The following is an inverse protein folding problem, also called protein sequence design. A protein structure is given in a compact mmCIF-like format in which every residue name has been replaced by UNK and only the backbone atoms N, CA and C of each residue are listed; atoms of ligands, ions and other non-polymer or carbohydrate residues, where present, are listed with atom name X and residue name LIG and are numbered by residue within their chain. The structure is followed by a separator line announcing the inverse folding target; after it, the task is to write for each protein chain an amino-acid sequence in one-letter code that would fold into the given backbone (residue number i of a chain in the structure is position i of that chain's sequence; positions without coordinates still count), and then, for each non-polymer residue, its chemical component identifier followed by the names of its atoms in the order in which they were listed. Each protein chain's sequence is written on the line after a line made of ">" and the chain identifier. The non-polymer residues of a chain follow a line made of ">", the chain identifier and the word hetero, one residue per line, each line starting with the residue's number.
data_IF_615305651917
#
_entry.id   IF_615305651917
#
_cell.length_a   1.000
_cell.length_b   1.000
_cell.length_c   1.000
_cell.angle_alpha   90.00
_cell.angle_beta   90.00
_cell.angle_gamma   90.00
#
_symmetry.space_group_name_H-M   'P 1'
#
loop_
_entity.id
_entity.type
_entity.pdbx_description
1 polymer ?
#
# COMPACT_ATOMS: atom_id res chain seq x y z
N UNK A 1 -7.89 7.38 24.96
CA UNK A 1 -7.82 7.45 23.41
C UNK A 1 -9.40 6.55 22.42
N UNK A 2 -10.00 7.74 21.97
CA UNK A 2 -11.17 7.57 21.17
C UNK A 2 -11.20 5.72 20.34
N UNK A 3 -11.75 4.83 20.27
CA UNK A 3 -12.03 3.71 19.50
C UNK A 3 -11.47 4.09 18.26
N UNK A 4 -12.01 4.93 17.29
CA UNK A 4 -11.90 5.32 15.77
C UNK A 4 -10.57 5.95 15.24
N UNK A 5 -9.95 6.45 16.65
CA UNK A 5 -8.70 6.75 16.42
C UNK A 5 -7.61 5.40 16.62
N UNK A 6 -7.87 4.52 17.51
CA UNK A 6 -7.01 3.61 17.52
C UNK A 6 -7.39 2.66 16.34
N UNK A 7 -8.77 2.75 15.73
CA UNK A 7 -8.16 1.74 14.18
C UNK A 7 -7.86 2.35 13.33
N UNK A 8 -7.81 3.76 13.33
CA UNK A 8 -6.88 4.93 12.40
C UNK A 8 -5.05 4.41 12.70
N UNK A 9 -4.91 4.83 13.69
CA UNK A 9 -3.13 4.59 13.98
C UNK A 9 -2.96 3.48 13.95
N UNK A 10 -3.45 2.29 14.14
CA UNK A 10 -3.14 1.21 13.96
C UNK A 10 -2.81 0.99 12.36
N UNK A 11 -3.83 1.17 11.34
CA UNK A 11 -3.92 1.01 10.20
C UNK A 11 -3.01 1.51 9.57
N UNK A 12 -2.19 3.50 10.25
CA UNK A 12 -0.79 3.98 9.74
C UNK A 12 -0.01 3.54 9.73
N UNK A 13 0.19 2.86 11.29
CA UNK A 13 1.16 2.12 11.64
C UNK A 13 1.86 0.83 10.55
N UNK A 14 0.55 -0.10 10.16
CA UNK A 14 0.60 -1.33 9.08
C UNK A 14 0.91 -0.75 7.79
N UNK A 15 0.28 0.81 7.20
CA UNK A 15 0.32 0.80 5.98
C UNK A 15 2.56 1.35 5.99
N UNK A 16 2.81 2.37 6.88
CA UNK A 16 3.79 2.39 7.27
C UNK A 16 4.84 1.44 7.28
N UNK A 17 4.86 0.33 7.77
CA UNK A 17 5.64 -1.10 8.17
C UNK A 17 5.77 -1.78 6.55
N UNK A 18 4.43 -2.04 6.60
CA UNK A 18 4.55 -2.58 4.77
C UNK A 18 4.80 -1.68 3.93
N UNK A 19 4.71 -0.30 3.70
CA UNK A 19 5.77 0.14 2.47
C UNK A 19 7.09 0.49 2.80
N UNK A 20 7.54 0.53 4.07
CA UNK A 20 8.68 0.78 4.70
C UNK A 20 9.88 -0.85 4.51
N UNK A 21 9.05 -1.48 4.47
CA UNK A 21 9.77 -3.02 4.11
C UNK A 21 10.32 -2.80 2.36
N UNK A 22 8.95 -2.55 1.65
CA UNK A 22 8.82 -2.93 -0.09
C UNK A 22 10.13 -1.59 0.03
N UNK A 23 10.20 -0.33 0.34
CA UNK A 23 11.00 0.58 -0.27
C UNK A 23 12.51 0.33 0.39
N UNK A 24 12.52 -0.36 1.51
CA UNK A 24 13.45 -0.96 2.12
C UNK A 24 14.75 -1.88 1.04
N UNK A 25 13.62 -2.68 0.60
CA UNK A 25 14.20 -4.13 -0.14
C UNK A 25 14.34 -3.36 -1.33
N UNK A 26 13.67 -2.17 -2.13
CA UNK A 26 13.81 -1.51 -3.71
C UNK A 26 15.36 -1.04 -3.25
N UNK A 27 15.30 -0.30 -2.13
CA UNK A 27 16.44 0.80 -1.45
C UNK A 27 17.73 0.26 -1.94
N UNK A 28 17.51 -1.51 -1.19
CA UNK A 28 18.70 -2.04 -0.46
C UNK A 28 19.51 -2.56 -2.44
N UNK A 29 18.00 -2.78 -3.16
CA UNK A 29 18.74 -3.89 -4.55
C UNK A 29 19.55 -2.25 -5.22
N UNK A 30 18.92 -1.00 -5.25
CA UNK A 30 19.39 0.41 -5.97
C UNK A 30 20.84 0.51 -5.40
N UNK A 31 21.12 0.23 -4.36
CA UNK A 31 22.43 0.74 -3.63
C UNK A 31 23.37 -0.51 -4.39
N UNK A 32 22.84 -1.69 -4.63
CA UNK A 32 23.81 -2.69 -4.91
C UNK A 32 24.40 -2.90 -6.58
N UNK A 33 23.19 -2.37 -7.04
CA UNK A 33 23.58 -2.21 -9.00
C UNK A 33 23.90 -0.54 -9.07
N UNK A 34 24.56 0.28 -8.09
CA UNK A 34 25.12 1.66 -8.39
C UNK A 34 24.07 2.41 -8.71
N UNK A 35 24.29 3.89 -8.10
CA UNK A 35 23.40 5.00 -8.30
C UNK A 35 23.01 5.57 -9.75
N UNK A 36 23.55 5.31 -10.96
CA UNK A 36 23.56 5.93 -12.21
C UNK A 36 21.74 6.05 -13.37
N UNK A 37 21.05 5.12 -12.51
CA UNK A 37 20.41 4.60 -13.72
C UNK A 37 18.84 5.29 -13.39
N UNK A 38 19.14 5.44 -11.83
CA UNK A 38 17.66 5.24 -11.45
C UNK A 38 17.26 6.95 -10.18
N UNK A 39 16.62 7.87 -10.45
CA UNK A 39 16.48 8.76 -9.40
C UNK A 39 15.92 8.16 -8.65
N UNK A 40 15.94 9.28 -7.29
CA UNK A 40 15.65 8.68 -5.99
C UNK A 40 13.63 8.63 -6.02
N UNK A 41 13.45 9.96 -6.60
CA UNK A 41 12.17 10.19 -6.80
C UNK A 41 11.48 8.80 -7.79
N UNK A 42 11.90 8.59 -8.52
CA UNK A 42 11.51 6.85 -9.64
C UNK A 42 11.46 5.65 -8.68
N UNK A 43 12.42 5.69 -7.47
CA UNK A 43 12.59 4.74 -6.94
C UNK A 43 11.27 4.48 -5.69
N UNK A 44 11.08 5.99 -5.30
CA UNK A 44 9.89 6.38 -4.24
C UNK A 44 8.60 6.11 -5.05
N UNK A 45 8.57 6.09 -6.54
CA UNK A 45 7.00 6.15 -6.83
C UNK A 45 7.13 4.86 -7.11
N UNK A 46 8.22 4.00 -7.79
CA UNK A 46 8.63 2.57 -8.02
C UNK A 46 7.90 1.30 -6.76
N UNK A 47 8.47 1.94 -5.73
CA UNK A 47 7.79 1.02 -4.31
C UNK A 47 6.60 1.29 -4.40
N UNK A 48 5.68 2.85 -4.22
CA UNK A 48 4.54 2.89 -3.51
C UNK A 48 3.97 1.85 -4.80
N UNK A 49 4.35 1.82 -6.41
CA UNK A 49 3.42 0.67 -7.43
C UNK A 49 3.59 -0.78 -6.35
N UNK A 50 4.86 -1.08 -6.71
CA UNK A 50 5.09 -2.23 -6.30
C UNK A 50 4.59 -2.60 -4.88
N UNK A 51 3.92 -1.82 -3.42
CA UNK A 51 4.02 -1.74 -2.57
C UNK A 51 1.66 -1.92 -2.66
N UNK A 52 1.20 -0.91 -3.98
CA UNK A 52 0.13 -1.51 -4.56
C UNK A 52 -0.28 -2.55 -4.86
N UNK A 53 0.99 -3.17 -5.56
CA UNK A 53 0.75 -4.67 -6.41
C UNK A 53 0.61 -5.71 -5.60
N UNK A 54 1.12 -5.69 -4.15
CA UNK A 54 1.22 -6.25 -3.22
C UNK A 54 0.17 -6.75 -2.45
N UNK A 55 -1.00 -5.47 -2.89
CA UNK A 55 -2.06 -5.76 -2.11
C UNK A 55 -3.27 -5.91 -3.08
N UNK A 56 -2.77 -6.35 -4.44
CA UNK A 56 -3.52 -6.97 -5.85
C UNK A 56 -4.00 -5.90 -6.34
N UNK A 57 -3.65 -4.52 -6.02
CA UNK A 57 -3.58 -3.17 -7.23
C UNK A 57 -2.93 -3.85 -8.67
N UNK A 58 -3.92 -4.28 -9.97
CA UNK A 58 -2.81 -4.20 -11.35
C UNK A 58 -1.96 -3.16 -11.22
N UNK A 59 -0.74 -3.16 -11.59
CA UNK A 59 0.33 -2.20 -12.31
C UNK A 59 0.49 -2.19 -13.53
N UNK A 60 0.25 -0.95 -14.43
CA UNK A 60 0.26 -0.10 -15.22
C UNK A 60 1.59 -0.28 -15.47
N UNK A 61 2.27 -1.12 -16.65
CA UNK A 61 3.82 -0.99 -16.93
C UNK A 61 4.16 0.61 -17.48
N UNK A 62 3.19 1.43 -18.26
CA UNK A 62 3.75 2.31 -18.76
C UNK A 62 3.69 3.02 -17.34
N UNK A 63 2.88 3.25 -16.62
CA UNK A 63 2.90 4.11 -15.59
C UNK A 63 4.24 4.00 -14.40
N UNK A 64 4.68 2.87 -14.28
CA UNK A 64 5.35 2.54 -13.33
C UNK A 64 7.38 3.01 -14.10
N UNK A 65 7.30 2.41 -15.47
CA UNK A 65 8.57 2.63 -15.85
C UNK A 65 8.51 3.60 -17.16
N UNK A 66 7.30 4.26 -17.49
CA UNK A 66 7.63 5.65 -18.08
C UNK A 66 7.00 5.19 -19.57
N UNK A 67 6.67 6.43 -20.52
CA UNK A 67 5.78 5.68 -21.51
C UNK A 67 7.01 5.15 -22.73
N UNK A 68 7.88 4.94 -22.39
CA UNK A 68 8.68 4.04 -23.39
C UNK A 68 8.80 2.09 -23.00
N UNK A 69 7.40 2.09 -22.18
CA UNK A 69 7.34 0.56 -21.17
C UNK A 69 6.34 0.33 -22.05
N UNK A 70 6.48 -1.20 -22.49
CA UNK A 70 5.24 -1.85 -23.39
C UNK A 70 3.98 -1.04 -22.62
N UNK A 71 3.15 -1.08 -23.28
CA UNK A 71 1.26 -0.87 -22.69
C UNK A 71 0.77 -2.53 -22.16
N UNK A 72 0.88 -2.37 -20.73
CA UNK A 72 0.00 -4.03 -20.34
C UNK A 72 0.02 -3.99 -18.83
N UNK A 73 -0.77 -4.71 -18.63
CA UNK A 73 -1.24 -4.63 -17.08
C UNK A 73 -0.37 -5.75 -16.32
N UNK A 74 0.12 -5.77 -15.36
CA UNK A 74 0.85 -6.62 -14.50
C UNK A 74 -0.10 -6.72 -12.97
N UNK A 75 -0.56 -8.13 -13.08
CA UNK A 75 -1.62 -8.51 -12.39
C UNK A 75 -1.32 -9.83 -11.60
N UNK A 76 0.40 -10.59 -11.78
CA UNK A 76 0.86 -10.54 -11.19
C UNK A 76 1.15 -10.37 -9.01
N UNK A 77 0.57 -11.33 -8.76
CA UNK A 77 0.53 -10.91 -7.35
C UNK A 77 1.88 -11.83 -6.25
N UNK A 78 3.14 -11.51 -6.21
CA UNK A 78 3.87 -12.37 -5.27
C UNK A 78 3.45 -12.82 -4.28
N UNK A 79 2.95 -13.99 -3.97
CA UNK A 79 2.25 -14.52 -2.89
C UNK A 79 2.85 -14.12 -1.47
N UNK A 80 4.34 -14.73 -1.73
CA UNK A 80 5.31 -14.18 -0.54
C UNK A 80 5.22 -13.10 -0.05
N UNK A 81 5.27 -11.75 -0.89
CA UNK A 81 5.06 -10.61 0.01
C UNK A 81 4.13 -9.96 0.41
N UNK A 82 2.79 -10.50 -0.25
CA UNK A 82 1.27 -10.67 0.00
C UNK A 82 0.53 -10.75 1.22
N UNK A 83 1.62 -12.11 1.91
CA UNK A 83 1.73 -12.48 3.59
C UNK A 83 1.99 -11.47 4.83
N UNK A 84 2.99 -10.39 4.17
CA UNK A 84 3.66 -9.62 5.04
C UNK A 84 2.21 -8.65 5.82
N UNK A 85 1.56 -7.97 4.51
CA UNK A 85 0.79 -7.10 4.99
C UNK A 85 -0.89 -7.67 5.64
N UNK A 86 -0.87 -9.08 4.87
CA UNK A 86 -2.28 -10.07 5.44
C UNK A 86 -2.08 -10.11 7.40
N UNK A 87 -0.77 -10.46 7.39
CA UNK A 87 -0.33 -10.51 8.59
C UNK A 87 -0.51 -9.44 9.67
N UNK A 88 -0.14 -8.38 9.03
CA UNK A 88 0.17 -7.18 9.76
C UNK A 88 -1.24 -6.53 10.07
N UNK A 89 -2.34 -6.91 9.07
CA UNK A 89 -3.35 -6.52 8.91
C UNK A 89 -4.32 -6.97 10.65
N UNK A 90 -3.97 -8.69 10.28
CA UNK A 90 -4.37 -9.62 11.32
C UNK A 90 -4.00 -9.67 12.97
N UNK A 91 -2.77 -8.92 12.88
CA UNK A 91 -2.35 -8.47 14.45
C UNK A 91 -3.15 -7.41 14.48
N UNK A 92 -3.30 -5.96 13.70
CA UNK A 92 -3.58 -4.92 14.16
C UNK A 92 -5.02 -5.01 14.55
N UNK A 93 -5.97 -5.85 13.73
CA UNK A 93 -7.15 -6.53 14.31
C UNK A 93 -7.58 -7.00 15.63
N UNK A 94 -6.37 -8.06 15.42
CA UNK A 94 -6.60 -8.81 17.01
C UNK A 94 -5.99 -7.57 17.98
N UNK A 95 -5.22 -6.21 18.14
CA UNK A 95 -5.15 -5.67 19.04
C UNK A 95 -6.65 -4.82 19.27
N UNK A 96 -7.34 -4.26 18.14
CA UNK A 96 -8.39 -3.78 17.75
C UNK A 96 -9.39 -4.61 18.91
N UNK A 97 -9.68 -5.50 18.54
CA UNK A 97 -10.43 -6.73 19.28
C UNK A 97 -10.71 -6.90 21.06
N UNK A 98 -9.01 -6.77 21.38
CA UNK A 98 -8.78 -6.42 22.72
C UNK A 98 -8.97 -5.55 23.31
N UNK A 99 -9.08 -4.11 22.52
CA UNK A 99 -9.03 -3.16 22.76
C UNK A 99 -10.89 -2.22 23.02
N UNK A 100 -11.70 -3.11 22.44
CA UNK A 100 -13.13 -2.85 22.10
C UNK A 100 -14.23 -3.78 23.00
N UNK A 101 -15.16 -2.85 23.56
CA UNK A 101 -15.79 -3.90 24.02
C UNK A 101 -16.76 -4.48 23.74
N UNK A 102 -17.69 -5.16 23.57
CA UNK A 102 -19.21 -6.26 22.98
C UNK A 102 -19.55 -4.88 22.31
N UNK A 103 -19.86 -5.48 20.89
CA UNK A 103 -20.52 -4.32 19.93
C UNK A 103 -20.05 -3.16 19.42
N UNK A 104 -19.25 -2.76 19.80
CA UNK A 104 -18.17 -1.45 19.05
C UNK A 104 -16.73 -1.68 18.69
N UNK A 105 -16.63 -3.23 18.00
CA UNK A 105 -15.44 -3.62 17.25
C UNK A 105 -15.68 -2.89 16.15
N UNK A 106 -16.88 -2.39 15.52
CA UNK A 106 -17.14 -2.03 14.25
C UNK A 106 -16.68 -0.40 13.76
N UNK A 107 -16.28 0.13 15.41
CA UNK A 107 -16.15 1.44 14.75
C UNK A 107 -14.40 1.56 14.56
N UNK A 108 -13.46 0.98 15.42
CA UNK A 108 -12.61 1.21 14.47
C UNK A 108 -12.01 0.97 13.61
N UNK A 109 -12.56 -0.37 13.47
CA UNK A 109 -12.07 -1.53 12.05
C UNK A 109 -12.94 -0.35 10.87
N UNK A 110 -14.10 0.37 10.71
CA UNK A 110 -14.50 1.12 10.31
C UNK A 110 -13.32 2.12 10.13
N UNK A 111 -13.05 2.89 10.98
CA UNK A 111 -12.42 4.16 11.07
C UNK A 111 -10.86 3.44 10.19
N UNK A 112 -10.37 2.62 10.61
CA UNK A 112 -8.93 1.81 9.99
C UNK A 112 -9.12 1.36 8.72
N UNK A 113 -10.23 0.69 8.10
CA UNK A 113 -10.73 0.85 6.81
C UNK A 113 -10.62 1.98 6.19
N UNK A 114 -10.77 3.34 6.28
CA UNK A 114 -11.19 4.11 6.24
C UNK A 114 -9.62 4.81 5.59
N UNK A 115 -9.13 5.10 6.85
CA UNK A 115 -7.92 5.35 6.73
C UNK A 115 -6.53 5.14 5.57
N UNK A 116 -6.49 3.48 5.55
CA UNK A 116 -6.08 2.78 4.67
C UNK A 116 -6.76 2.79 2.98
N UNK A 117 -7.93 3.13 2.83
CA UNK A 117 -8.53 3.44 1.90
C UNK A 117 -7.39 4.85 0.90
N UNK A 118 -7.83 6.02 1.96
CA UNK A 118 -7.62 7.10 1.84
C UNK A 118 -5.71 7.32 1.69
N UNK A 119 -5.14 6.35 2.66
CA UNK A 119 -3.55 6.04 2.50
C UNK A 119 -3.30 5.45 1.02
N UNK A 120 -4.13 4.41 0.63
CA UNK A 120 -3.78 3.45 -0.62
C UNK A 120 -4.11 4.44 -2.37
N UNK A 121 -5.34 4.84 -1.70
CA UNK A 121 -6.03 6.33 -2.89
C UNK A 121 -4.75 7.40 -3.32
N UNK A 122 -4.20 7.97 -1.88
CA UNK A 122 -3.24 9.18 -2.28
C UNK A 122 -1.67 8.70 -2.70
N UNK A 123 -1.22 7.15 -2.33
CA UNK A 123 -0.52 6.19 -2.76
C UNK A 123 -0.54 6.34 -4.08
N UNK A 124 -1.53 6.30 -4.85
CA UNK A 124 -1.74 5.62 -6.02
C UNK A 124 -1.90 7.61 -6.62
N UNK A 125 -2.66 8.28 -6.56
CA UNK A 125 -1.84 9.31 -7.14
C UNK A 125 -0.97 10.30 -6.67
N UNK A 126 -0.14 10.30 -6.43
CA UNK A 126 1.26 10.54 -6.24
C UNK A 126 2.15 9.35 -6.53
N UNK A 127 1.86 8.29 -7.36
CA UNK A 127 3.03 7.39 -8.11
C UNK A 127 2.54 7.34 -9.50
N UNK A 128 1.17 7.71 -9.77
CA UNK A 128 0.40 7.57 -11.01
C UNK A 128 0.55 9.06 -11.63
N UNK A 129 0.86 9.19 -13.24
CA UNK A 129 1.26 10.48 -13.82
C UNK A 129 0.01 10.85 -14.20
N UNK A 130 -0.95 9.37 -14.76
CA UNK A 130 -2.37 9.81 -14.99
C UNK A 130 -4.01 9.37 -14.19
N UNK A 131 -4.62 10.41 -13.74
CA UNK A 131 -5.64 10.18 -12.95
C UNK A 131 -6.63 10.00 -13.65
N UNK A 132 -7.46 8.29 -13.65
CA UNK A 132 -8.37 7.47 -14.25
C UNK A 132 -8.98 7.64 -12.70
N UNK A 133 -10.61 7.97 -12.58
CA UNK A 133 -11.19 7.76 -11.22
C UNK A 133 -11.20 6.49 -11.23
N UNK A 134 -11.41 5.22 -12.38
CA UNK A 134 -11.64 4.09 -11.64
C UNK A 134 -10.24 3.23 -10.90
N UNK A 135 -9.10 3.78 -11.85
CA UNK A 135 -7.97 2.98 -10.48
C UNK A 135 -8.12 3.64 -9.83
N UNK A 136 -8.00 5.02 -9.33
CA UNK A 136 -8.26 5.50 -8.07
C UNK A 136 -9.36 4.62 -6.73
N UNK A 137 -10.40 4.34 -7.58
CA UNK A 137 -11.41 3.43 -7.01
C UNK A 137 -10.98 1.94 -6.53
N UNK A 138 -10.19 1.45 -7.38
CA UNK A 138 -9.60 0.05 -7.31
C UNK A 138 -8.28 0.36 -6.55
N UNK A 139 -7.57 1.35 -6.64
CA UNK A 139 -6.60 1.53 -5.13
C UNK A 139 -7.35 1.87 -3.78
N UNK A 140 -7.81 2.59 -3.90
CA UNK A 140 -9.01 2.92 -2.28
C UNK A 140 -9.22 1.71 -1.95
N UNK A 141 -9.83 0.48 -2.66
CA UNK A 141 -11.04 -0.49 -2.64
C UNK A 141 -10.57 -1.74 -2.46
N UNK A 142 -9.49 -2.31 -3.22
CA UNK A 142 -8.52 -3.42 -2.97
C UNK A 142 -7.78 -3.85 -1.68
N UNK A 143 -7.12 -2.88 -1.45
CA UNK A 143 -6.36 -3.22 -0.46
C UNK A 143 -7.06 -3.25 1.07
N UNK A 144 -8.92 -3.51 0.97
CA UNK A 144 -9.21 -3.48 2.17
C UNK A 144 -9.52 -5.45 2.71
#
# INVERSE_FOLDING_TARGET
>A
MPLWMQGAVEMLITAFISFGAVFVLLLAVWLNNGFDSVDIAALSRLSVHLWLLIHGVPLHLSQAFGPAAPHGLMTFIPLGLSIAPVLLCFRAGRRLARASYEGEFFIPVGAGAATYSLLSAGAFAYASAEHNPLSLLAAALIPL
#
